data_IF_367056878064
#
_entry.id   IF_367056878064
#
_cell.length_a   1.000
_cell.length_b   1.000
_cell.length_c   1.000
_cell.angle_alpha   90.00
_cell.angle_beta   90.00
_cell.angle_gamma   90.00
#
_symmetry.space_group_name_H-M   'P 1'
#
loop_
_entity.id
_entity.type
_entity.pdbx_description
1 polymer ?
#
# COMPACT_ATOMS: atom_id res chain seq x y z
N UNK A 1 -8.36 1.59 -5.33
CA UNK A 1 -7.99 0.67 -4.05
C UNK A 1 -8.87 -0.57 -4.48
N UNK A 2 -8.29 -1.94 -4.10
CA UNK A 2 -9.22 -2.98 -4.41
C UNK A 2 -9.26 -3.07 -3.16
N UNK A 3 -11.23 -3.70 -3.01
CA UNK A 3 -11.88 -4.24 -2.05
C UNK A 3 -11.76 -5.67 -2.18
N UNK A 4 -12.02 -6.36 -1.15
CA UNK A 4 -11.66 -8.22 -0.89
C UNK A 4 -13.29 -7.79 0.07
N UNK A 5 -13.77 -9.07 -0.59
CA UNK A 5 -15.21 -9.43 0.57
C UNK A 5 -15.14 -11.06 0.61
N UNK A 6 -14.95 -11.49 1.88
CA UNK A 6 -15.29 -12.85 2.74
C UNK A 6 -16.24 -12.92 3.10
N UNK A 7 -16.85 -14.56 3.42
CA UNK A 7 -18.26 -14.55 4.15
C UNK A 7 -17.67 -15.67 4.75
N UNK A 8 -18.45 -15.47 6.07
CA UNK A 8 -18.02 -16.92 7.25
C UNK A 8 -19.49 -17.26 8.06
N UNK A 9 -20.20 -18.41 8.07
CA UNK A 9 -21.57 -18.71 9.10
C UNK A 9 -20.92 -19.11 10.20
N UNK A 10 -21.68 -18.86 11.44
CA UNK A 10 -21.48 -19.40 12.72
C UNK A 10 -22.85 -20.12 12.77
N UNK A 11 -22.87 -21.39 13.39
CA UNK A 11 -24.01 -21.82 13.43
C UNK A 11 -24.12 -21.60 15.42
N UNK A 12 -25.53 -20.76 15.83
CA UNK A 12 -25.82 -20.25 17.27
C UNK A 12 -24.64 -19.14 17.17
N UNK A 13 -25.41 -17.66 18.09
CA UNK A 13 -24.98 -16.45 18.14
C UNK A 13 -23.44 -16.50 18.86
N UNK A 14 -22.39 -16.12 18.53
CA UNK A 14 -21.14 -16.70 18.95
C UNK A 14 -20.81 -14.87 19.59
N UNK A 15 -20.29 -14.64 20.75
CA UNK A 15 -20.06 -13.46 21.26
C UNK A 15 -18.98 -12.87 20.29
N UNK A 16 -18.93 -11.54 20.12
CA UNK A 16 -17.22 -10.83 19.31
C UNK A 16 -16.23 -11.69 19.70
N UNK A 17 -15.64 -11.99 20.81
CA UNK A 17 -14.64 -12.32 21.11
C UNK A 17 -14.22 -14.03 20.72
N UNK A 18 -15.23 -14.25 20.51
CA UNK A 18 -15.38 -16.23 19.88
C UNK A 18 -15.29 -15.74 18.54
N UNK A 19 -15.77 -14.80 17.77
CA UNK A 19 -15.03 -15.36 15.87
C UNK A 19 -14.13 -13.96 16.10
N UNK A 20 -13.49 -13.24 17.15
CA UNK A 20 -12.14 -12.34 16.63
C UNK A 20 -11.23 -13.18 16.18
N UNK A 21 -10.38 -15.33 16.34
CA UNK A 21 -9.62 -15.74 15.74
C UNK A 21 -9.73 -15.85 14.25
N UNK A 22 -11.14 -16.13 14.00
CA UNK A 22 -11.28 -16.49 12.26
C UNK A 22 -11.40 -14.87 11.67
N UNK A 23 -11.96 -13.65 12.12
CA UNK A 23 -11.57 -12.38 11.76
C UNK A 23 -10.43 -12.01 11.21
N UNK A 24 -9.67 -12.72 12.49
CA UNK A 24 -7.59 -12.43 12.47
C UNK A 24 -7.32 -13.11 11.08
N UNK A 25 -7.60 -14.51 10.93
CA UNK A 25 -7.01 -15.63 10.00
C UNK A 25 -7.47 -15.02 8.47
N UNK A 26 -8.77 -14.63 8.53
CA UNK A 26 -9.29 -14.00 6.91
C UNK A 26 -8.74 -12.62 7.01
N UNK A 27 -8.48 -11.26 7.71
CA UNK A 27 -7.64 -10.41 7.29
C UNK A 27 -6.47 -10.67 7.02
N UNK A 28 -5.27 -11.42 7.20
CA UNK A 28 -4.63 -11.81 7.00
C UNK A 28 -2.74 -11.12 6.64
N UNK A 29 -3.65 -10.22 7.39
CA UNK A 29 -2.16 -8.51 7.37
C UNK A 29 -2.90 -7.48 5.86
N UNK A 30 -4.42 -7.83 5.56
CA UNK A 30 -5.07 -6.61 5.56
C UNK A 30 -5.36 -5.76 5.93
N UNK A 31 -5.79 -4.25 5.27
CA UNK A 31 -7.05 -3.56 6.06
C UNK A 31 -8.37 -4.52 6.41
N UNK A 32 -9.11 -4.22 7.87
CA UNK A 32 -10.56 -4.28 7.59
C UNK A 32 -10.96 -3.17 7.50
N UNK A 33 -11.84 -3.01 6.65
CA UNK A 33 -12.79 -2.12 6.07
C UNK A 33 -14.05 -2.06 6.73
N UNK A 34 -14.87 -3.47 6.68
CA UNK A 34 -16.43 -3.14 7.20
C UNK A 34 -16.31 -4.74 7.24
N UNK A 35 -17.34 -4.48 8.73
CA UNK A 35 -17.58 -5.99 9.04
C UNK A 35 -19.19 -6.47 9.72
N UNK A 36 -20.15 -6.97 9.03
CA UNK A 36 -21.49 -6.67 8.70
C UNK A 36 -22.01 -8.32 9.42
N UNK A 37 -23.25 -8.27 9.47
CA UNK A 37 -23.43 -9.21 10.38
C UNK A 37 -24.91 -9.49 9.65
N UNK A 38 -25.75 -11.21 8.94
CA UNK A 38 -26.62 -10.90 8.78
C UNK A 38 -27.54 -12.92 10.07
N UNK A 39 -28.12 -12.68 10.70
CA UNK A 39 -28.77 -13.43 11.07
C UNK A 39 -30.06 -14.30 10.56
N UNK A 40 -30.02 -15.26 10.04
CA UNK A 40 -31.11 -15.96 9.67
C UNK A 40 -31.35 -17.23 10.27
N UNK A 41 -32.20 -17.29 11.21
CA UNK A 41 -32.53 -18.18 12.17
C UNK A 41 -31.52 -18.73 13.53
N UNK A 42 -31.01 -19.83 13.03
CA UNK A 42 -29.45 -20.06 14.09
C UNK A 42 -28.49 -19.79 13.65
N UNK A 43 -28.52 -19.12 12.56
CA UNK A 43 -27.16 -19.36 11.85
C UNK A 43 -26.68 -17.53 11.87
N UNK A 44 -26.13 -16.84 11.94
CA UNK A 44 -25.09 -15.54 11.65
C UNK A 44 -24.18 -15.67 10.58
N UNK A 45 -24.52 -15.31 9.83
CA UNK A 45 -23.12 -14.54 8.34
C UNK A 45 -22.58 -13.35 8.69
N UNK A 46 -21.05 -13.51 8.85
CA UNK A 46 -20.42 -12.35 8.75
C UNK A 46 -19.68 -11.89 7.41
N UNK A 47 -20.09 -10.79 6.88
CA UNK A 47 -19.41 -10.34 5.64
C UNK A 47 -18.26 -9.75 6.02
N UNK A 48 -17.17 -9.91 6.09
CA UNK A 48 -15.72 -9.31 6.29
C UNK A 48 -15.27 -8.42 5.08
N UNK A 49 -15.30 -7.02 5.01
CA UNK A 49 -14.42 -6.47 3.65
C UNK A 49 -13.16 -6.27 4.25
N UNK A 50 -12.17 -6.08 3.54
CA UNK A 50 -10.72 -5.70 3.73
C UNK A 50 -10.34 -5.48 2.67
N UNK A 51 -9.44 -4.38 2.56
CA UNK A 51 -8.75 -3.83 1.60
C UNK A 51 -6.94 -4.48 2.12
N UNK A 52 -6.12 -4.01 0.69
CA UNK A 52 -4.92 -4.26 0.48
C UNK A 52 -4.18 -3.42 1.86
N UNK A 53 -3.45 -3.52 2.73
CA UNK A 53 -3.13 -2.41 3.54
C UNK A 53 -2.36 -1.26 3.02
N UNK A 54 -3.29 -0.34 3.69
CA UNK A 54 -2.87 0.97 3.33
C UNK A 54 -0.83 0.76 4.11
N UNK A 55 -0.37 0.65 3.04
CA UNK A 55 1.01 1.10 3.49
C UNK A 55 1.33 1.96 3.16
N UNK A 56 1.62 2.64 4.61
CA UNK A 56 1.90 3.75 4.70
C UNK A 56 3.46 3.74 4.77
N UNK A 57 4.33 3.19 4.16
CA UNK A 57 5.59 2.88 4.13
C UNK A 57 6.55 4.10 4.91
N UNK A 58 6.56 4.04 6.26
CA UNK A 58 7.90 4.29 6.36
C UNK A 58 8.83 3.28 6.83
N UNK A 59 9.38 3.08 5.16
CA UNK A 59 10.58 2.44 4.56
C UNK A 59 11.30 3.35 3.56
N UNK A 60 12.71 3.87 4.46
CA UNK A 60 13.51 4.77 4.26
C UNK A 60 14.37 3.45 3.91
N UNK A 61 14.59 2.66 2.23
CA UNK A 61 15.77 2.29 1.70
C UNK A 61 16.69 2.59 1.25
N UNK A 62 17.37 3.22 2.35
CA UNK A 62 19.00 3.52 1.94
C UNK A 62 18.59 4.96 0.82
N UNK A 63 17.91 5.68 1.45
CA UNK A 63 17.47 7.61 0.56
C UNK A 63 18.85 7.82 0.95
N UNK A 64 20.05 7.95 -0.18
CA UNK A 64 21.09 8.48 -0.60
C UNK A 64 20.63 9.94 -0.94
N UNK A 65 19.64 10.56 -0.87
CA UNK A 65 19.64 12.17 -1.28
C UNK A 65 20.25 13.19 -1.03
N UNK A 66 21.13 13.36 -2.82
CA UNK A 66 21.93 14.49 -2.57
C UNK A 66 20.98 15.60 -2.80
N UNK A 67 20.30 15.96 -1.56
CA UNK A 67 19.89 17.28 -1.44
C UNK A 67 19.08 17.39 -0.31
N UNK A 68 17.44 18.04 -0.59
CA UNK A 68 16.64 18.32 0.68
C UNK A 68 15.53 17.30 1.17
N UNK A 69 15.53 16.24 0.42
CA UNK A 69 14.56 14.84 0.61
C UNK A 69 15.50 13.56 0.94
N UNK A 70 14.52 13.02 1.56
CA UNK A 70 14.83 11.84 1.84
C UNK A 70 14.37 10.62 1.08
N UNK A 71 13.92 11.36 -0.25
CA UNK A 71 13.53 10.25 -1.77
C UNK A 71 14.36 10.42 -2.98
N UNK A 72 15.01 9.28 -3.42
CA UNK A 72 15.97 9.33 -4.77
C UNK A 72 14.68 10.35 -5.66
N UNK A 73 15.64 11.39 -6.36
CA UNK A 73 15.14 12.18 -7.49
C UNK A 73 13.73 12.84 -6.65
N UNK A 74 13.79 13.77 -5.48
CA UNK A 74 12.86 14.32 -4.98
C UNK A 74 13.31 15.01 -4.37
N UNK A 75 13.12 16.61 -4.32
CA UNK A 75 13.63 17.49 -3.66
C UNK A 75 12.65 18.55 -3.41
N UNK A 76 13.33 19.52 -2.63
CA UNK A 76 12.31 20.75 -2.52
C UNK A 76 12.80 22.24 -2.87
N UNK A 77 12.03 22.89 -3.54
CA UNK A 77 12.88 24.24 -4.79
C UNK A 77 11.15 25.28 -4.87
N UNK A 78 11.52 26.26 -4.02
CA UNK A 78 10.43 27.61 -4.39
C UNK A 78 9.01 27.46 -3.23
N UNK A 79 9.20 26.52 -2.59
CA UNK A 79 7.88 26.34 -1.47
C UNK A 79 7.11 24.94 -1.83
N UNK A 80 7.30 24.32 -3.23
CA UNK A 80 7.14 23.00 -4.17
C UNK A 80 8.18 21.56 -3.75
N UNK A 81 7.56 20.58 -3.50
CA UNK A 81 8.28 19.42 -3.55
C UNK A 81 8.42 18.97 -4.84
N UNK A 82 9.62 18.60 -5.61
CA UNK A 82 9.80 18.01 -6.97
C UNK A 82 10.36 17.09 -6.71
N UNK A 83 9.76 16.09 -8.05
CA UNK A 83 10.33 14.67 -8.73
C UNK A 83 11.25 15.02 -9.87
N UNK A 84 12.37 14.35 -10.36
CA UNK A 84 12.75 14.25 -11.43
C UNK A 84 13.25 13.34 -11.62
N UNK A 85 13.31 12.23 -12.58
CA UNK A 85 13.77 11.61 -13.00
C UNK A 85 14.88 11.97 -14.60
N UNK A 86 15.80 10.90 -14.78
CA UNK A 86 16.54 10.94 -15.67
C UNK A 86 17.09 9.57 -16.36
N UNK A 87 16.53 9.35 -17.69
CA UNK A 87 16.85 8.17 -18.25
C UNK A 87 17.38 8.47 -19.31
N UNK A 88 18.74 7.70 -20.06
CA UNK A 88 19.11 7.45 -21.09
C UNK A 88 19.12 9.05 -21.87
N UNK A 89 17.91 9.37 -22.33
CA UNK A 89 17.88 10.69 -23.15
C UNK A 89 16.58 11.54 -22.88
N UNK A 90 16.08 10.75 -21.93
CA UNK A 90 14.29 11.59 -21.59
C UNK A 90 15.08 11.82 -19.87
N UNK A 91 14.77 13.76 -19.77
CA UNK A 91 14.56 14.17 -18.58
C UNK A 91 13.12 14.27 -18.34
N UNK A 92 11.80 13.95 -17.20
CA UNK A 92 10.67 14.11 -16.30
C UNK A 92 10.92 14.45 -15.18
N UNK A 93 10.36 15.59 -15.18
CA UNK A 93 10.65 16.69 -13.97
C UNK A 93 8.37 16.48 -13.71
N UNK A 94 8.45 16.83 -12.43
CA UNK A 94 7.04 17.32 -11.98
C UNK A 94 6.87 17.70 -10.51
N UNK A 95 6.17 18.37 -10.18
CA UNK A 95 5.95 19.49 -8.74
C UNK A 95 5.00 18.64 -8.29
N UNK A 96 4.87 18.87 -7.11
CA UNK A 96 3.82 18.58 -5.97
C UNK A 96 3.33 19.13 -4.69
N UNK A 97 2.84 19.11 -3.80
CA UNK A 97 2.22 19.17 -2.43
C UNK A 97 2.82 18.64 -1.27
N UNK A 98 3.38 17.65 -1.43
CA UNK A 98 3.95 16.71 -0.94
C UNK A 98 5.09 15.83 -0.85
N UNK A 99 5.87 16.05 -0.19
CA UNK A 99 7.26 14.87 -0.28
C UNK A 99 6.55 13.36 -0.80
N UNK A 100 6.00 12.89 0.01
CA UNK A 100 4.97 11.68 -0.34
C UNK A 100 4.97 11.20 -2.06
N UNK A 101 3.85 12.24 -2.69
CA UNK A 101 3.46 12.23 -3.90
C UNK A 101 4.51 12.72 -4.74
N UNK A 102 5.47 13.28 -4.47
CA UNK A 102 6.65 13.37 -5.52
C UNK A 102 7.36 12.33 -5.55
N UNK A 103 7.90 11.44 -4.10
CA UNK A 103 8.56 10.02 -4.15
C UNK A 103 7.31 9.14 -4.77
N UNK A 104 6.28 8.77 -4.73
CA UNK A 104 5.44 7.92 -5.56
C UNK A 104 5.39 7.90 -7.22
N UNK A 105 5.59 9.63 -7.57
CA UNK A 105 5.65 9.53 -8.88
C UNK A 105 7.02 9.33 -9.37
N UNK A 106 8.01 9.30 -8.58
CA UNK A 106 9.28 8.67 -9.05
C UNK A 106 9.45 7.60 -9.61
N UNK A 107 8.24 7.10 -8.20
CA UNK A 107 8.63 5.38 -8.46
C UNK A 107 7.95 5.04 -9.51
N UNK A 108 6.65 5.47 -9.88
CA UNK A 108 5.75 5.21 -11.28
C UNK A 108 6.97 4.81 -12.39
N UNK A 109 7.77 6.30 -12.73
CA UNK A 109 8.50 6.50 -13.74
C UNK A 109 9.32 6.05 -13.97
N UNK A 110 10.16 5.50 -12.50
CA UNK A 110 11.46 4.81 -12.57
C UNK A 110 11.03 2.96 -12.99
N UNK A 111 9.56 2.44 -12.96
CA UNK A 111 9.25 1.27 -12.99
C UNK A 111 8.88 1.64 -14.57
N UNK A 112 8.11 2.46 -14.80
CA UNK A 112 8.12 3.10 -16.35
C UNK A 112 9.52 2.38 -17.40
N UNK A 113 10.07 3.46 -16.72
CA UNK A 113 11.50 3.04 -17.97
C UNK A 113 12.58 1.53 -17.53
N UNK A 114 12.26 1.48 -16.47
CA UNK A 114 13.62 0.43 -15.82
C UNK A 114 12.96 -0.69 -15.95
N UNK A 115 11.53 -0.91 -15.93
CA UNK A 115 11.05 -2.47 -15.45
C UNK A 115 11.03 -3.01 -14.19
N UNK A 116 10.62 -4.25 -14.02
CA UNK A 116 10.91 -4.61 -12.47
C UNK A 116 11.98 -4.64 -11.99
N UNK A 117 12.95 -4.62 -12.19
CA UNK A 117 14.22 -4.07 -11.88
C UNK A 117 14.38 -2.86 -11.11
N UNK A 118 13.56 -1.43 -11.28
CA UNK A 118 13.82 -0.23 -11.21
C UNK A 118 13.90 -0.16 -9.50
N UNK A 119 15.19 0.75 -9.40
CA UNK A 119 15.27 1.42 -8.10
C UNK A 119 14.28 2.21 -7.44
N UNK A 120 13.56 1.76 -6.76
CA UNK A 120 12.02 3.02 -6.35
C UNK A 120 12.21 3.77 -4.90
N UNK A 121 12.03 3.80 -4.47
CA UNK A 121 11.52 4.56 -3.14
C UNK A 121 10.65 3.63 -2.42
N UNK A 122 9.93 2.88 -2.92
CA UNK A 122 8.74 2.03 -1.95
C UNK A 122 8.79 0.83 -2.38
N UNK A 123 9.54 0.05 -2.19
CA UNK A 123 9.63 -1.14 -2.95
C UNK A 123 8.59 -1.87 -1.82
N UNK A 124 7.84 -2.63 -2.53
CA UNK A 124 6.69 -3.34 -2.05
C UNK A 124 7.22 -4.83 -1.94
N UNK A 125 7.28 -5.11 -0.25
CA UNK A 125 8.03 -6.04 0.00
C UNK A 125 7.63 -6.82 -0.29
N UNK A 126 6.56 -7.36 -1.35
CA UNK A 126 5.95 -8.43 -1.89
C UNK A 126 6.29 -9.65 -2.95
N UNK A 127 7.40 -8.94 -3.44
CA UNK A 127 8.14 -9.89 -4.53
C UNK A 127 9.50 -9.85 -4.70
N UNK A 128 9.36 -10.77 -3.62
CA UNK A 128 10.40 -11.88 -3.55
C UNK A 128 9.83 -12.91 -4.33
N UNK A 129 9.95 -12.89 -5.86
CA UNK A 129 9.80 -14.30 -6.03
C UNK A 129 11.46 -15.20 -6.44
N UNK A 130 10.47 -16.34 -5.53
CA UNK A 130 11.39 -17.20 -5.40
C UNK A 130 12.31 -17.51 -6.40
N UNK A 131 13.27 -18.02 -6.32
CA UNK A 131 14.85 -18.78 -6.89
C UNK A 131 14.51 -19.76 -6.76
#
# INVERSE_FOLDING_TARGET
>A
MNQYTETFTVNRFKSFESITPIILDIVKGKTLVDLKASTTGLSTTYTVVTEDPIVETQYVAKAQGKGTSKYLGVYFNRGKWRAKIVRKQKVLCETFETEIDAAKWYDRMAIKFDGPDAVVNFPNTNTKVAK
#
